data_IF_384238264179
#
_entry.id   IF_384238264179
#
_cell.length_a   1.000
_cell.length_b   1.000
_cell.length_c   1.000
_cell.angle_alpha   90.00
_cell.angle_beta   90.00
_cell.angle_gamma   90.00
#
_symmetry.space_group_name_H-M   'P 1'
#
loop_
_entity.id
_entity.type
_entity.pdbx_description
1 polymer ?
#
# COMPACT_ATOMS: atom_id res chain seq x y z
N UNK A 1 30.76 40.31 64.53
CA UNK A 1 29.54 40.72 63.34
C UNK A 1 30.11 39.61 61.59
N UNK A 2 31.25 39.41 61.68
CA UNK A 2 31.65 38.78 60.46
C UNK A 2 31.43 37.04 60.04
N UNK A 3 30.75 36.41 60.98
CA UNK A 3 30.79 35.23 61.13
C UNK A 3 29.08 34.21 60.66
N UNK A 4 28.18 35.30 61.01
CA UNK A 4 26.83 35.01 61.05
C UNK A 4 26.52 34.94 59.64
N UNK A 5 26.92 36.14 58.79
CA UNK A 5 26.80 36.11 57.27
C UNK A 5 27.31 35.19 56.43
N UNK A 6 28.11 34.56 56.33
CA UNK A 6 28.80 33.40 55.85
C UNK A 6 27.88 31.76 56.14
N UNK A 7 27.40 31.54 57.35
CA UNK A 7 26.20 30.35 57.58
C UNK A 7 25.28 30.95 56.72
N UNK A 8 24.51 31.85 56.72
CA UNK A 8 23.21 32.51 56.61
C UNK A 8 22.81 32.06 54.78
N UNK A 9 24.34 32.45 54.17
CA UNK A 9 24.31 32.89 52.46
C UNK A 9 25.10 30.97 52.34
N UNK A 10 25.44 29.87 53.00
CA UNK A 10 25.67 28.65 52.48
C UNK A 10 24.33 27.90 52.96
N UNK A 11 23.35 27.99 53.89
CA UNK A 11 22.15 27.54 54.13
C UNK A 11 21.15 27.99 53.25
N UNK A 12 21.05 29.58 52.79
CA UNK A 12 20.37 30.04 51.60
C UNK A 12 20.62 29.17 50.01
N UNK A 13 21.75 28.89 49.87
CA UNK A 13 22.41 28.30 48.64
C UNK A 13 21.86 26.82 48.73
N UNK A 14 22.25 26.53 49.47
CA UNK A 14 21.90 24.58 50.18
C UNK A 14 20.38 24.43 49.84
N UNK A 15 19.13 25.27 50.32
CA UNK A 15 18.04 25.02 50.13
C UNK A 15 17.41 25.15 49.05
N UNK A 16 17.88 26.40 48.36
CA UNK A 16 17.39 26.46 46.59
C UNK A 16 17.98 25.03 45.88
N UNK A 17 18.96 24.68 46.46
CA UNK A 17 19.60 23.38 45.38
C UNK A 17 18.80 22.18 45.62
N UNK A 18 18.45 22.31 47.07
CA UNK A 18 17.47 21.05 47.33
C UNK A 18 16.16 20.90 46.80
N UNK A 19 15.58 22.45 46.79
CA UNK A 19 14.42 22.79 46.43
C UNK A 19 14.54 22.61 44.68
N UNK A 20 15.28 22.79 44.14
CA UNK A 20 15.42 23.16 42.23
C UNK A 20 15.55 21.31 42.08
N UNK A 21 16.05 20.66 42.95
CA UNK A 21 16.92 19.16 42.94
C UNK A 21 14.98 17.79 42.26
N UNK A 22 14.35 19.16 43.96
CA UNK A 22 13.03 18.00 44.52
C UNK A 22 12.07 18.45 43.23
N UNK A 23 11.97 19.67 42.30
CA UNK A 23 11.31 20.17 41.14
C UNK A 23 11.47 19.36 40.05
N UNK A 24 12.84 19.27 39.84
CA UNK A 24 13.13 18.64 39.01
C UNK A 24 13.03 16.88 38.82
N UNK A 25 12.55 15.63 39.96
CA UNK A 25 12.61 15.07 40.64
C UNK A 25 11.06 14.74 39.82
N UNK A 26 10.53 15.37 40.50
CA UNK A 26 9.19 15.58 40.54
C UNK A 26 8.53 15.58 39.35
N UNK A 27 9.11 16.37 38.36
CA UNK A 27 8.38 16.64 36.67
C UNK A 27 9.17 15.38 36.07
N UNK A 28 10.44 14.63 36.16
CA UNK A 28 10.74 13.26 35.58
C UNK A 28 10.14 11.98 36.00
N UNK A 29 9.47 12.13 37.18
CA UNK A 29 8.87 10.66 37.63
C UNK A 29 7.21 10.96 37.04
N UNK A 30 6.54 12.19 36.46
CA UNK A 30 5.15 12.16 36.15
C UNK A 30 5.10 11.92 34.70
N UNK A 31 6.25 12.30 34.09
CA UNK A 31 6.26 12.14 32.86
C UNK A 31 6.80 10.24 32.16
N UNK A 32 7.16 10.05 32.98
CA UNK A 32 7.59 8.69 33.11
C UNK A 32 6.22 8.02 33.15
N UNK A 33 5.28 7.89 34.03
CA UNK A 33 4.02 7.55 34.47
C UNK A 33 3.00 7.64 33.35
N UNK A 34 2.95 8.85 32.77
CA UNK A 34 2.50 9.37 31.67
C UNK A 34 2.50 8.26 30.22
N UNK A 35 3.83 8.10 29.96
CA UNK A 35 4.09 7.50 29.11
C UNK A 35 3.82 5.96 29.31
N UNK A 36 4.18 5.09 30.08
CA UNK A 36 3.80 3.68 30.84
C UNK A 36 2.27 3.67 30.24
N UNK A 37 1.46 4.72 31.04
CA UNK A 37 0.05 4.86 31.03
C UNK A 37 -0.47 4.64 29.47
N UNK A 38 0.08 5.87 28.28
CA UNK A 38 -0.18 5.50 27.10
C UNK A 38 0.05 4.44 26.26
N UNK A 39 0.97 3.49 27.10
CA UNK A 39 1.56 2.30 26.30
C UNK A 39 0.17 1.55 26.87
N UNK A 40 -0.41 1.42 27.94
CA UNK A 40 -1.11 0.40 28.65
C UNK A 40 -2.49 0.54 27.89
N UNK A 41 -2.77 2.24 28.07
CA UNK A 41 -4.00 2.73 27.01
C UNK A 41 -3.80 2.54 25.31
N UNK A 42 -3.09 2.37 24.87
CA UNK A 42 -2.94 1.71 23.51
C UNK A 42 -3.15 0.40 23.55
N UNK A 43 -2.55 -0.41 24.31
CA UNK A 43 -2.59 -1.81 24.80
C UNK A 43 -4.05 -2.24 24.75
N UNK A 44 -5.15 -1.91 25.40
CA UNK A 44 -6.11 -2.06 26.37
C UNK A 44 -7.26 -1.52 26.45
N UNK A 45 -7.42 -0.02 25.58
CA UNK A 45 -8.33 1.12 25.98
C UNK A 45 -8.91 1.24 24.79
N UNK A 46 -8.11 1.70 23.43
CA UNK A 46 -7.91 2.38 22.25
C UNK A 46 -9.18 1.65 21.72
N UNK A 47 -9.62 0.23 22.08
CA UNK A 47 -10.52 -0.89 20.99
C UNK A 47 -11.99 -0.31 21.28
N UNK A 48 -12.52 0.28 22.55
CA UNK A 48 -13.36 0.82 23.09
C UNK A 48 -13.53 2.50 23.60
N UNK A 49 -12.32 3.35 24.13
CA UNK A 49 -12.09 4.18 24.26
C UNK A 49 -11.68 5.35 23.19
N UNK A 50 -12.19 6.54 23.27
CA UNK A 50 -11.49 7.58 22.04
C UNK A 50 -11.12 8.69 23.84
N UNK A 51 -9.94 9.40 24.09
CA UNK A 51 -9.53 10.30 24.60
C UNK A 51 -11.25 11.20 24.42
N UNK A 52 -11.37 12.32 23.23
CA UNK A 52 -12.33 13.36 23.09
C UNK A 52 -13.61 12.97 22.60
N UNK A 53 -13.47 12.03 21.96
CA UNK A 53 -14.61 11.33 21.52
C UNK A 53 -16.04 9.48 21.97
N UNK A 54 -16.88 9.96 22.10
CA UNK A 54 -17.54 8.58 21.94
C UNK A 54 -17.44 7.78 21.31
N UNK A 55 -17.34 6.28 21.40
CA UNK A 55 -16.67 5.51 20.81
C UNK A 55 -18.08 3.90 21.00
N UNK A 56 -17.55 3.02 21.79
CA UNK A 56 -17.91 2.04 22.61
C UNK A 56 -18.59 2.58 23.85
N UNK A 57 -17.52 3.26 24.42
CA UNK A 57 -17.18 3.24 25.38
C UNK A 57 -17.14 5.14 25.12
N UNK A 58 -17.91 6.20 27.02
CA UNK A 58 -17.46 7.39 27.07
C UNK A 58 -16.22 7.96 26.45
N UNK A 59 -16.46 9.83 25.77
CA UNK A 59 -15.13 9.64 25.99
C UNK A 59 -14.50 10.23 27.39
N UNK A 60 -12.76 10.00 27.26
CA UNK A 60 -12.33 10.14 28.68
C UNK A 60 -11.62 11.40 28.98
N UNK A 61 -11.61 12.09 28.27
CA UNK A 61 -10.88 13.79 28.54
C UNK A 61 -12.13 14.02 29.54
N UNK A 62 -10.92 14.19 30.78
CA UNK A 62 -11.96 14.63 32.27
C UNK A 62 -12.24 14.22 32.56
N UNK A 63 -12.14 12.90 32.42
CA UNK A 63 -12.80 11.28 33.19
C UNK A 63 -12.61 11.82 34.97
N UNK A 64 -11.09 12.28 35.22
CA UNK A 64 -10.80 12.33 36.66
C UNK A 64 -11.73 13.55 37.37
N UNK A 65 -11.94 14.41 36.66
CA UNK A 65 -13.07 14.75 37.43
C UNK A 65 -14.47 14.81 37.39
N UNK A 66 -14.88 13.78 36.50
CA UNK A 66 -16.50 13.48 36.48
C UNK A 66 -16.58 12.13 37.95
N UNK A 67 -15.82 11.19 38.21
CA UNK A 67 -15.23 10.51 38.99
C UNK A 67 -14.43 10.50 40.30
N UNK A 68 -14.29 10.39 40.94
CA UNK A 68 -13.51 10.10 42.13
C UNK A 68 -12.54 8.85 41.89
N UNK A 69 -11.12 9.42 42.08
CA UNK A 69 -10.13 8.16 41.86
C UNK A 69 -10.08 6.97 42.71
N UNK A 70 -10.72 6.72 43.76
CA UNK A 70 -11.31 5.64 44.33
C UNK A 70 -12.41 4.76 43.62
N UNK A 71 -13.21 5.30 42.83
CA UNK A 71 -13.97 4.89 41.72
C UNK A 71 -13.45 4.54 40.98
N UNK A 72 -12.78 5.07 40.34
CA UNK A 72 -11.93 4.42 39.25
C UNK A 72 -10.59 3.67 39.52
N UNK A 73 -10.19 3.83 40.40
CA UNK A 73 -9.29 2.30 40.57
C UNK A 73 -10.27 0.97 40.92
N UNK A 74 -11.24 0.90 41.08
CA UNK A 74 -11.92 -0.21 41.25
C UNK A 74 -12.46 -0.38 40.26
N UNK A 75 -13.14 0.21 39.04
CA UNK A 75 -14.09 0.32 38.22
C UNK A 75 -13.05 -0.03 36.69
N UNK A 76 -11.33 0.62 36.49
CA UNK A 76 -11.03 0.04 35.86
C UNK A 76 -10.55 -1.29 35.53
N UNK A 77 -10.01 -1.60 36.47
CA UNK A 77 -9.71 -3.38 36.68
C UNK A 77 -11.27 -4.42 36.28
N UNK A 78 -12.19 -3.66 37.20
CA UNK A 78 -13.24 -5.05 37.15
C UNK A 78 -14.89 -4.07 37.47
N UNK A 79 -14.99 -3.66 35.93
CA UNK A 79 -16.26 -2.83 36.16
C UNK A 79 -17.57 -4.08 36.90
N UNK A 80 -17.61 -5.23 36.68
CA UNK A 80 -18.48 -5.99 36.19
C UNK A 80 -18.55 -6.68 37.60
N UNK A 81 -17.42 -6.25 38.49
CA UNK A 81 -17.83 -6.72 39.82
C UNK A 81 -18.41 -5.36 40.57
N UNK A 82 -18.28 -4.49 40.23
CA UNK A 82 -19.13 -3.44 40.69
C UNK A 82 -20.14 -3.12 40.52
N UNK A 83 -20.73 -3.61 38.79
CA UNK A 83 -22.56 -3.68 38.58
C UNK A 83 -23.05 -4.68 39.09
N UNK A 84 -22.48 -6.06 39.32
CA UNK A 84 -22.49 -6.97 40.48
C UNK A 84 -23.07 -6.22 41.94
N UNK A 85 -22.14 -6.25 42.33
CA UNK A 85 -22.01 -5.78 43.77
C UNK A 85 -23.41 -4.20 44.19
N UNK A 86 -23.75 -3.97 42.96
CA UNK A 86 -24.96 -3.40 43.11
C UNK A 86 -24.25 -1.59 43.56
N UNK A 87 -23.38 -1.31 42.98
CA UNK A 87 -22.71 0.30 42.98
C UNK A 87 -23.63 1.07 42.30
N UNK A 88 -24.30 2.42 43.04
CA UNK A 88 -25.69 2.80 42.10
C UNK A 88 -24.74 3.82 41.00
N UNK A 89 -23.34 4.28 41.38
CA UNK A 89 -22.55 5.03 40.22
C UNK A 89 -22.14 3.81 38.85
N UNK A 90 -22.02 3.02 39.33
CA UNK A 90 -21.26 1.91 38.42
C UNK A 90 -22.85 1.26 37.33
N UNK A 91 -23.65 1.04 37.83
CA UNK A 91 -24.83 0.63 37.31
C UNK A 91 -26.03 1.84 36.74
N UNK A 92 -25.82 2.95 37.10
CA UNK A 92 -26.12 4.25 36.64
C UNK A 92 -25.36 3.79 34.83
N UNK A 93 -24.21 4.17 34.77
CA UNK A 93 -22.92 4.89 34.24
C UNK A 93 -23.36 3.09 33.09
N UNK A 94 -23.51 2.05 33.37
CA UNK A 94 -23.58 0.80 32.45
C UNK A 94 -24.86 1.14 31.92
N UNK A 95 -26.06 1.71 32.22
CA UNK A 95 -27.68 1.56 31.48
C UNK A 95 -27.25 3.16 30.53
N UNK A 96 -26.52 3.87 31.09
CA UNK A 96 -26.53 5.16 30.43
C UNK A 96 -25.75 4.82 28.49
N UNK A 97 -25.03 3.69 28.66
CA UNK A 97 -23.90 2.95 28.05
C UNK A 97 -24.26 2.06 27.21
N UNK A 98 -25.45 2.07 27.05
CA UNK A 98 -26.41 0.91 25.84
C UNK A 98 -25.94 -0.54 26.67
N UNK A 99 -25.75 -1.03 28.06
CA UNK A 99 -25.22 -1.99 28.71
C UNK A 99 -24.25 -2.69 28.08
N UNK A 100 -23.48 -2.12 27.60
CA UNK A 100 -22.23 -3.30 27.06
C UNK A 100 -20.84 -3.03 28.28
N UNK A 101 -20.83 -4.44 28.45
CA UNK A 101 -20.15 -4.71 29.28
C UNK A 101 -18.11 -4.51 29.16
N UNK A 102 -17.87 -3.45 29.52
CA UNK A 102 -15.73 -3.52 29.89
C UNK A 102 -15.28 -4.75 30.27
N UNK A 103 -14.64 -4.68 29.54
CA UNK A 103 -13.67 -6.30 29.48
C UNK A 103 -12.72 -5.59 31.05
N UNK A 104 -12.63 -7.12 32.15
CA UNK A 104 -12.01 -6.98 33.06
C UNK A 104 -10.36 -7.28 32.52
N UNK A 105 -10.04 -6.19 33.58
CA UNK A 105 -8.08 -6.58 33.30
C UNK A 105 -7.52 -6.85 34.83
N UNK A 106 -7.69 -8.25 35.27
CA UNK A 106 -7.15 -8.57 36.43
C UNK A 106 -5.64 -8.04 36.38
N UNK A 107 -5.38 -7.80 35.72
CA UNK A 107 -3.43 -7.18 35.58
C UNK A 107 -3.09 -6.02 35.57
N UNK A 108 -4.58 -5.30 35.55
CA UNK A 108 -4.16 -3.72 36.10
C UNK A 108 -4.31 -3.54 37.70
N UNK A 109 -3.02 -3.44 38.19
CA UNK A 109 -2.82 -3.21 40.15
C UNK A 109 -2.96 -1.59 40.02
N UNK A 110 -3.17 -1.30 40.92
CA UNK A 110 -3.29 0.35 41.33
C UNK A 110 -2.07 1.26 41.00
N UNK A 111 -0.93 1.03 40.80
CA UNK A 111 0.14 2.19 40.09
C UNK A 111 -0.06 1.85 38.73
N UNK A 112 -0.43 0.76 37.70
CA UNK A 112 -1.09 1.20 36.23
C UNK A 112 -2.41 1.24 36.15
N UNK A 113 -2.83 1.87 37.10
CA UNK A 113 -4.73 2.37 36.30
C UNK A 113 -4.17 3.80 36.96
N UNK A 114 -3.37 4.05 37.39
CA UNK A 114 -2.84 5.72 37.86
C UNK A 114 -1.89 6.31 36.92
N UNK A 115 -1.02 5.49 36.18
CA UNK A 115 -0.15 5.68 34.99
C UNK A 115 -1.32 6.25 34.24
N UNK A 116 -2.42 5.33 33.44
CA UNK A 116 -3.49 5.35 32.52
C UNK A 116 -4.25 6.74 32.51
N UNK A 117 -4.49 6.75 33.96
CA UNK A 117 -4.94 8.35 34.41
C UNK A 117 -4.02 9.14 33.92
N UNK A 118 -3.22 9.33 34.65
CA UNK A 118 -2.11 10.69 34.27
C UNK A 118 -2.18 10.53 32.88
N UNK A 119 -2.17 9.46 32.23
CA UNK A 119 -1.94 9.41 30.23
C UNK A 119 -3.23 10.27 30.16
N UNK A 120 -4.53 9.98 30.36
CA UNK A 120 -5.76 10.57 29.89
C UNK A 120 -5.87 12.18 30.31
N UNK A 121 -5.16 12.37 31.32
CA UNK A 121 -5.70 13.92 31.97
C UNK A 121 -4.12 14.61 31.05
N UNK A 122 -3.27 14.24 30.79
CA UNK A 122 -2.54 14.96 30.04
C UNK A 122 -2.86 14.91 28.42
N UNK A 123 -3.28 14.07 28.07
CA UNK A 123 -3.96 13.85 26.52
C UNK A 123 -2.27 13.37 25.66
N UNK A 124 -2.91 12.68 24.32
CA UNK A 124 -1.62 12.67 23.48
C UNK A 124 -0.69 13.91 23.53
N UNK A 125 0.74 13.46 23.55
CA UNK A 125 1.47 14.74 23.26
C UNK A 125 1.28 15.07 21.87
N UNK A 126 1.50 16.36 21.82
CA UNK A 126 0.99 17.13 20.48
C UNK A 126 2.32 16.87 19.92
N UNK A 127 2.27 15.71 18.73
CA UNK A 127 3.50 15.82 17.47
C UNK A 127 4.53 17.11 17.49
N UNK A 128 5.31 17.47 17.68
CA UNK A 128 6.60 18.55 16.98
C UNK A 128 6.56 18.03 15.84
N UNK A 129 6.00 18.09 14.52
CA UNK A 129 6.28 17.56 13.20
C UNK A 129 7.36 17.03 13.08
N UNK A 130 8.10 16.19 12.48
CA UNK A 130 8.70 15.59 12.15
C UNK A 130 8.76 15.48 10.03
N UNK A 131 9.24 16.77 10.47
CA UNK A 131 10.18 17.25 9.16
C UNK A 131 11.91 16.84 9.25
N UNK A 132 11.98 15.70 8.27
CA UNK A 132 13.03 14.68 8.02
C UNK A 132 13.40 13.42 8.34
N UNK A 133 12.57 12.43 7.72
CA UNK A 133 13.56 11.15 7.24
C UNK A 133 13.48 11.47 5.48
N UNK A 134 13.77 12.51 5.11
CA UNK A 134 13.94 12.02 3.46
C UNK A 134 14.59 10.71 3.63
N UNK A 135 14.17 9.96 2.49
CA UNK A 135 14.77 8.70 2.36
C UNK A 135 16.55 8.44 1.66
N UNK A 136 16.79 7.35 1.93
CA UNK A 136 17.86 7.03 1.33
C UNK A 136 17.48 5.44 0.89
N UNK A 137 17.23 5.20 -0.05
CA UNK A 137 17.51 4.08 -0.73
C UNK A 137 17.25 4.12 -2.52
N UNK A 138 18.28 3.89 -3.10
CA UNK A 138 18.20 4.14 -4.50
C UNK A 138 17.14 2.68 -5.47
N UNK A 139 17.08 3.11 -6.11
CA UNK A 139 16.96 2.45 -7.88
C UNK A 139 16.25 0.84 -7.64
N UNK A 140 15.34 0.96 -7.97
CA UNK A 140 15.30 -0.38 -9.44
C UNK A 140 13.73 -0.05 -10.14
N UNK A 141 13.71 -0.13 -11.29
CA UNK A 141 12.36 0.06 -11.71
C UNK A 141 12.06 0.63 -13.12
N UNK A 142 12.24 0.16 -14.06
CA UNK A 142 12.62 0.39 -15.17
C UNK A 142 11.66 0.99 -15.94
N UNK A 143 11.71 2.54 -15.90
CA UNK A 143 10.74 3.43 -17.05
C UNK A 143 11.74 4.25 -17.92
N UNK A 144 11.58 4.17 -19.10
CA UNK A 144 12.16 4.93 -19.61
C UNK A 144 12.31 6.40 -19.81
N UNK A 145 13.40 6.97 -18.04
CA UNK A 145 12.81 8.34 -18.07
C UNK A 145 13.72 9.44 -18.81
N UNK A 146 13.56 10.69 -18.80
CA UNK A 146 14.21 11.27 -19.56
C UNK A 146 15.54 11.49 -19.70
N UNK A 147 16.28 11.33 -18.48
CA UNK A 147 17.65 10.77 -18.08
C UNK A 147 18.05 10.13 -19.05
N UNK A 148 17.35 8.70 -19.60
CA UNK A 148 18.10 7.86 -20.40
C UNK A 148 18.12 8.47 -21.83
N UNK A 149 17.27 9.07 -22.15
CA UNK A 149 17.39 9.87 -23.39
C UNK A 149 17.84 10.79 -23.47
N UNK A 150 18.26 11.67 -22.40
CA UNK A 150 19.11 13.01 -22.80
C UNK A 150 20.48 12.35 -22.40
N UNK A 151 21.13 11.22 -21.61
CA UNK A 151 22.00 10.74 -21.15
C UNK A 151 22.50 10.05 -22.64
N UNK A 152 21.91 8.98 -23.16
CA UNK A 152 22.32 8.40 -25.01
C UNK A 152 22.66 9.77 -25.71
N UNK A 153 21.54 11.02 -25.64
CA UNK A 153 22.01 11.99 -26.55
C UNK A 153 23.07 12.64 -26.24
N UNK A 154 23.61 12.87 -24.81
CA UNK A 154 24.88 13.37 -24.14
C UNK A 154 26.16 12.87 -24.98
N UNK A 155 25.81 11.27 -24.71
CA UNK A 155 26.62 10.19 -24.99
C UNK A 155 27.01 10.39 -26.80
N UNK A 156 26.04 10.39 -27.64
CA UNK A 156 25.84 10.15 -28.92
C UNK A 156 26.55 12.02 -29.19
N UNK A 157 26.34 13.16 -28.33
CA UNK A 157 27.01 14.55 -28.83
C UNK A 157 28.13 14.40 -29.05
N UNK A 158 28.76 13.83 -27.62
CA UNK A 158 30.14 13.38 -26.93
C UNK A 158 31.13 12.85 -28.42
N UNK A 159 30.46 11.63 -28.50
CA UNK A 159 31.10 10.65 -29.55
C UNK A 159 31.59 11.67 -30.77
N UNK A 160 30.01 12.32 -31.19
CA UNK A 160 30.12 12.90 -32.73
C UNK A 160 31.22 14.13 -32.57
N UNK A 161 31.67 15.00 -31.07
CA UNK A 161 32.81 15.68 -31.13
C UNK A 161 34.00 14.86 -31.21
N UNK A 162 34.08 13.85 -30.66
CA UNK A 162 35.62 12.43 -30.40
C UNK A 162 36.23 12.50 -32.00
N UNK A 163 34.51 12.04 -32.60
CA UNK A 163 34.68 11.54 -33.93
C UNK A 163 35.36 13.00 -34.77
N UNK A 164 34.80 13.77 -34.45
CA UNK A 164 35.13 15.17 -35.32
C UNK A 164 36.61 15.33 -35.33
N UNK A 165 37.18 15.43 -33.57
CA UNK A 165 38.40 16.14 -33.25
C UNK A 165 39.25 14.64 -33.77
N UNK A 166 39.27 14.05 -33.60
CA UNK A 166 40.05 12.51 -34.57
C UNK A 166 40.17 12.17 -35.99
N UNK A 167 38.65 12.90 -36.80
CA UNK A 167 38.66 13.23 -38.18
C UNK A 167 39.98 14.52 -38.84
N UNK A 168 39.54 15.82 -37.59
CA UNK A 168 40.38 16.40 -37.91
C UNK A 168 41.87 16.39 -37.77
N UNK A 169 42.46 15.73 -36.64
CA UNK A 169 43.48 14.85 -36.76
C UNK A 169 44.39 14.34 -37.46
N UNK A 170 43.56 13.58 -38.41
CA UNK A 170 43.75 12.30 -38.94
C UNK A 170 44.19 13.29 -40.14
N UNK A 171 43.01 13.65 -40.68
CA UNK A 171 43.09 15.13 -42.17
C UNK A 171 44.64 16.06 -41.60
N UNK A 172 45.00 16.47 -40.76
CA UNK A 172 45.70 17.13 -40.64
C UNK A 172 47.64 16.33 -40.44
N UNK A 173 47.25 15.27 -40.15
CA UNK A 173 48.60 14.24 -40.38
C UNK A 173 48.94 14.15 -41.90
N UNK A 174 47.89 13.77 -42.38
CA UNK A 174 47.63 13.34 -43.70
C UNK A 174 48.03 14.42 -44.57
N UNK A 175 47.34 16.05 -44.33
CA UNK A 175 47.99 17.16 -45.06
C UNK A 175 49.68 17.46 -44.39
N UNK A 176 49.77 16.93 -43.63
CA UNK A 176 51.06 17.42 -43.29
C UNK A 176 52.37 16.25 -43.83
N UNK A 177 51.97 14.75 -44.19
CA UNK A 177 52.66 13.87 -45.02
C UNK A 177 52.54 14.63 -46.87
N UNK A 178 51.42 14.79 -47.04
CA UNK A 178 51.19 15.38 -48.69
C UNK A 178 52.20 16.83 -48.65
N UNK A 179 52.19 17.26 -47.54
CA UNK A 179 53.15 18.69 -48.04
C UNK A 179 54.37 18.23 -47.83
N UNK A 180 54.83 17.18 -47.14
CA UNK A 180 56.60 16.74 -47.43
C UNK A 180 56.75 16.18 -48.72
N UNK A 181 55.45 15.74 -49.36
CA UNK A 181 55.89 14.79 -50.68
C UNK A 181 55.29 15.70 -51.81
N UNK A 182 55.32 17.50 -51.53
CA UNK A 182 55.37 18.12 -52.44
C UNK A 182 54.08 18.66 -53.54
N UNK A 183 52.89 18.10 -53.37
CA UNK A 183 51.65 17.99 -53.67
C UNK A 183 51.24 18.97 -52.97
N UNK A 184 50.65 19.91 -54.01
CA UNK A 184 50.23 21.33 -53.46
C UNK A 184 48.61 20.47 -52.71
N UNK A 185 47.65 21.05 -51.77
CA UNK A 185 46.64 20.60 -51.01
C UNK A 185 45.74 22.10 -51.79
N UNK A 186 44.26 21.48 -52.10
CA UNK A 186 43.09 22.25 -52.87
C UNK A 186 42.47 22.55 -51.17
N UNK A 187 41.88 23.63 -50.88
CA UNK A 187 41.51 24.24 -49.99
C UNK A 187 40.30 23.48 -49.51
N UNK A 188 40.52 23.78 -48.12
CA UNK A 188 39.33 23.00 -47.05
C UNK A 188 37.40 23.57 -47.37
N UNK A 189 37.20 22.42 -48.23
CA UNK A 189 35.62 22.33 -48.47
C UNK A 189 35.13 22.69 -47.38
N UNK A 190 34.14 23.96 -47.51
CA UNK A 190 33.13 23.97 -46.56
C UNK A 190 32.54 23.05 -46.09
N UNK A 191 31.73 23.28 -44.93
CA UNK A 191 31.41 21.89 -44.13
C UNK A 191 29.89 22.21 -44.91
N UNK A 192 29.35 22.82 -45.09
CA UNK A 192 28.26 23.35 -45.71
C UNK A 192 28.26 22.51 -47.67
N UNK A 193 29.28 22.46 -47.90
CA UNK A 193 29.92 22.04 -49.21
C UNK A 193 29.74 20.36 -49.42
N UNK A 194 30.66 20.10 -48.10
CA UNK A 194 30.85 18.59 -47.80
C UNK A 194 29.16 17.93 -47.49
N UNK A 195 28.28 18.59 -46.75
CA UNK A 195 26.89 18.00 -46.27
C UNK A 195 26.19 18.19 -47.82
N UNK A 196 25.99 19.31 -48.61
CA UNK A 196 25.85 19.29 -49.61
C UNK A 196 26.13 17.97 -51.29
N UNK A 197 27.91 17.89 -50.34
CA UNK A 197 28.00 16.87 -51.41
C UNK A 197 27.04 14.99 -51.18
N UNK A 198 27.59 15.36 -49.80
CA UNK A 198 26.94 13.83 -49.20
C UNK A 198 25.36 13.85 -49.34
N UNK A 199 24.31 14.58 -49.33
CA UNK A 199 23.21 15.05 -49.80
C UNK A 199 22.82 14.89 -51.26
N UNK A 200 24.09 14.73 -51.77
CA UNK A 200 23.99 14.65 -53.32
C UNK A 200 24.37 13.22 -53.68
N UNK A 201 24.82 12.43 -53.03
CA UNK A 201 25.35 11.05 -53.13
C UNK A 201 24.34 10.37 -53.30
N UNK A 202 23.70 9.45 -54.37
CA UNK A 202 22.46 8.47 -54.29
C UNK A 202 22.81 7.21 -53.67
N UNK A 203 23.81 6.95 -53.22
CA UNK A 203 24.19 6.23 -52.14
C UNK A 203 23.58 6.46 -50.29
N UNK A 204 24.26 7.90 -50.15
CA UNK A 204 23.92 8.47 -48.75
C UNK A 204 22.23 8.22 -48.81
N UNK A 205 21.66 9.06 -49.69
CA UNK A 205 20.38 9.92 -49.63
C UNK A 205 19.31 8.56 -49.30
N UNK A 206 20.00 7.81 -50.33
CA UNK A 206 19.03 5.93 -50.30
C UNK A 206 19.16 5.57 -49.18
N UNK A 207 20.36 5.53 -48.12
CA UNK A 207 20.42 4.80 -47.34
C UNK A 207 19.91 5.71 -45.53
N UNK A 208 20.15 6.91 -45.79
CA UNK A 208 19.28 8.05 -44.99
C UNK A 208 17.79 7.62 -45.43
N UNK A 209 17.28 7.27 -46.62
CA UNK A 209 15.53 7.25 -46.92
C UNK A 209 15.36 5.75 -46.27
N UNK A 210 16.34 5.04 -45.80
CA UNK A 210 16.26 3.71 -45.84
C UNK A 210 15.83 3.28 -44.28
N UNK A 211 16.76 3.67 -43.55
CA UNK A 211 16.73 4.68 -42.12
C UNK A 211 15.46 5.00 -41.23
N UNK A 212 15.15 6.30 -42.24
CA UNK A 212 14.01 6.89 -42.25
C UNK A 212 12.53 5.72 -42.53
N UNK A 213 12.70 5.29 -43.15
CA UNK A 213 11.33 4.37 -43.35
C UNK A 213 11.39 2.98 -42.62
N UNK A 214 12.42 2.65 -42.11
CA UNK A 214 12.71 1.71 -40.70
C UNK A 214 12.06 2.60 -39.58
N UNK A 215 12.80 3.45 -39.15
CA UNK A 215 12.35 4.39 -37.96
C UNK A 215 10.86 4.44 -38.10
N UNK A 216 10.19 4.70 -38.80
CA UNK A 216 9.21 5.48 -39.05
C UNK A 216 7.81 3.84 -39.06
N UNK A 217 8.90 3.21 -39.85
CA UNK A 217 7.73 1.75 -39.65
C UNK A 217 7.89 0.71 -38.58
N UNK A 218 8.93 1.15 -37.86
CA UNK A 218 9.23 0.52 -36.55
C UNK A 218 8.39 1.55 -35.16
N UNK A 219 8.35 2.76 -35.70
CA UNK A 219 7.50 3.71 -34.34
C UNK A 219 6.21 3.57 -34.70
N UNK A 220 5.48 3.53 -36.18
CA UNK A 220 3.87 3.01 -36.24
C UNK A 220 3.37 1.77 -36.15
N UNK A 221 4.60 0.63 -36.27
CA UNK A 221 4.70 -0.58 -35.63
C UNK A 221 4.71 -0.44 -34.19
N UNK A 222 5.39 -0.37 -33.11
CA UNK A 222 5.44 0.07 -31.75
C UNK A 222 3.74 1.10 -31.43
N UNK A 223 3.38 1.87 -32.06
CA UNK A 223 2.06 2.52 -31.80
C UNK A 223 1.45 1.80 -31.78
N UNK A 224 0.91 0.81 -32.95
CA UNK A 224 -0.19 -0.24 -33.47
C UNK A 224 -0.07 -1.31 -32.29
N UNK A 225 1.02 -1.99 -31.76
CA UNK A 225 1.34 -2.60 -30.81
C UNK A 225 1.29 -2.20 -29.49
N UNK A 226 1.25 -1.21 -29.24
CA UNK A 226 0.40 -0.72 -27.58
C UNK A 226 -0.87 -0.09 -28.42
N UNK A 227 -1.53 -0.11 -28.74
CA UNK A 227 -3.27 0.10 -28.59
C UNK A 227 -3.92 -0.52 -27.71
N UNK A 228 -4.50 0.04 -26.96
CA UNK A 228 -5.48 -0.90 -26.26
C UNK A 228 -4.67 -1.75 -25.45
N UNK A 229 -3.64 -1.32 -24.85
CA UNK A 229 -2.33 -1.73 -23.27
C UNK A 229 -2.88 -0.61 -22.39
N UNK A 230 -3.24 -0.54 -21.12
CA UNK A 230 -3.32 -0.39 -20.28
C UNK A 230 -2.51 -0.22 -19.14
N UNK A 231 -1.36 -0.64 -19.62
CA UNK A 231 -0.39 -0.66 -18.39
C UNK A 231 -0.20 0.69 -17.64
N UNK A 232 0.02 0.32 -16.71
CA UNK A 232 0.02 2.20 -15.70
C UNK A 232 -1.15 3.09 -15.76
N UNK A 233 -2.32 2.46 -16.42
CA UNK A 233 -3.69 3.49 -15.77
C UNK A 233 -3.81 3.25 -14.50
N UNK A 234 -3.92 4.75 -13.91
CA UNK A 234 -4.52 5.10 -12.87
C UNK A 234 -5.07 6.21 -12.53
N UNK A 235 -6.40 5.52 -12.80
CA UNK A 235 -7.60 7.24 -12.40
C UNK A 235 -7.67 7.34 -11.20
N UNK A 236 -7.80 8.58 -11.21
CA UNK A 236 -7.80 9.09 -9.65
C UNK A 236 -9.30 8.52 -9.46
N UNK A 237 -9.80 8.56 -8.06
CA UNK A 237 -10.48 7.57 -7.25
C UNK A 237 -11.49 8.04 -6.69
N UNK A 238 -12.95 8.06 -6.31
CA UNK A 238 -13.54 9.12 -5.56
C UNK A 238 -12.91 9.32 -3.88
N UNK A 239 -12.77 8.30 -3.75
CA UNK A 239 -11.73 8.10 -2.14
C UNK A 239 -10.60 7.52 -2.17
N UNK A 240 -9.35 8.40 -2.27
CA UNK A 240 -8.09 7.95 -1.90
C UNK A 240 -7.75 7.34 -0.97
N UNK A 241 -8.55 5.57 -1.48
CA UNK A 241 -8.04 4.60 -0.76
C UNK A 241 -6.83 3.66 -0.79
N UNK A 242 -5.95 3.73 -0.18
CA UNK A 242 -4.66 2.99 0.17
C UNK A 242 -4.31 1.71 0.38
N UNK A 243 -4.04 0.75 -0.31
CA UNK A 243 -3.94 -0.22 -0.33
C UNK A 243 -2.41 -0.18 0.31
N UNK A 244 -1.62 0.02 0.30
CA UNK A 244 -0.39 0.36 0.55
C UNK A 244 -0.41 0.39 2.10
N UNK A 245 -1.24 1.45 2.70
CA UNK A 245 -1.26 1.53 4.75
C UNK A 245 -2.70 0.32 4.81
N UNK A 246 -3.34 -0.71 3.93
CA UNK A 246 -4.64 -1.77 4.82
C UNK A 246 -3.41 -2.83 4.73
N UNK A 247 -3.21 -3.42 3.21
CA UNK A 247 -2.76 -4.52 3.00
C UNK A 247 -0.95 -4.73 3.24
N UNK A 248 -0.38 -3.16 3.35
CA UNK A 248 0.98 -3.56 3.37
C UNK A 248 1.35 -2.94 5.17
N UNK A 249 0.84 -1.66 5.38
CA UNK A 249 1.02 -1.51 6.84
C UNK A 249 0.41 -2.44 8.12
N UNK A 250 -0.49 -2.30 7.41
CA UNK A 250 -1.81 -3.05 8.77
C UNK A 250 -1.76 -4.71 8.58
N UNK A 251 -1.30 -5.15 7.44
CA UNK A 251 -1.63 -6.64 6.80
C UNK A 251 -2.86 -7.22 6.81
N UNK A 252 -3.46 -6.47 6.17
CA UNK A 252 -5.25 -7.22 6.27
C UNK A 252 -5.06 -7.69 5.05
N UNK A 253 -5.64 -9.34 5.30
CA UNK A 253 -5.70 -10.04 4.37
C UNK A 253 -6.09 -9.37 3.23
N UNK A 254 -6.11 -10.34 2.20
CA UNK A 254 -6.64 -9.62 0.68
C UNK A 254 -8.38 -9.92 0.91
N UNK A 255 -8.52 -11.26 1.16
CA UNK A 255 -9.86 -11.84 1.45
C UNK A 255 -10.97 -10.96 1.75
N UNK A 256 -10.39 -10.29 3.22
CA UNK A 256 -11.19 -9.31 3.86
C UNK A 256 -12.28 -8.85 2.95
N UNK A 257 -11.58 -8.19 2.13
CA UNK A 257 -12.55 -6.60 1.40
C UNK A 257 -12.52 -7.69 -0.03
N UNK A 258 -11.90 -8.77 -0.79
CA UNK A 258 -12.44 -8.96 -1.86
C UNK A 258 -12.72 -10.90 -1.71
N UNK A 259 -14.00 -10.78 -0.61
CA UNK A 259 -13.90 -11.79 -0.34
C UNK A 259 -14.52 -12.96 -2.03
N UNK A 260 -15.16 -12.82 -2.84
CA UNK A 260 -15.32 -12.75 -4.12
C UNK A 260 -14.41 -13.36 -4.98
N UNK A 261 -13.35 -13.67 -4.65
CA UNK A 261 -12.34 -14.02 -5.80
C UNK A 261 -12.39 -15.52 -5.59
N UNK A 262 -12.62 -16.50 -4.57
CA UNK A 262 -12.30 -17.38 -4.04
C UNK A 262 -13.61 -18.68 -3.97
N UNK A 263 -15.01 -17.86 -4.29
CA UNK A 263 -16.22 -18.15 -4.43
C UNK A 263 -16.93 -17.74 -6.31
N UNK A 264 -16.62 -16.84 -6.65
CA UNK A 264 -17.16 -16.21 -7.61
C UNK A 264 -16.00 -15.80 -8.66
N UNK A 265 -16.76 -15.46 -9.89
CA UNK A 265 -15.91 -15.08 -11.31
C UNK A 265 -15.60 -13.96 -11.02
N UNK A 266 -16.12 -13.00 -10.48
CA UNK A 266 -15.58 -11.72 -10.04
C UNK A 266 -15.38 -11.49 -8.26
N UNK A 267 -14.15 -11.02 -8.34
CA UNK A 267 -13.08 -10.51 -6.70
C UNK A 267 -14.11 -9.53 -6.08
N UNK A 268 -15.09 -8.83 -6.83
CA UNK A 268 -15.91 -8.09 -6.23
C UNK A 268 -15.29 -6.57 -5.56
N UNK A 269 -16.22 -5.18 -5.64
CA UNK A 269 -15.21 -4.29 -4.99
C UNK A 269 -16.36 -4.62 -3.53
N UNK A 270 -15.60 -4.40 -2.30
CA UNK A 270 -16.65 -4.33 -1.10
C UNK A 270 -17.14 -3.50 -0.89
N UNK A 271 -18.69 -3.80 -0.61
CA UNK A 271 -19.64 -3.09 0.19
C UNK A 271 -19.46 -1.64 0.91
N UNK A 272 -19.33 -0.62 1.31
CA UNK A 272 -19.14 0.24 2.05
C UNK A 272 -19.29 -0.04 3.71
N UNK A 273 -20.47 -1.30 3.98
CA UNK A 273 -20.27 -1.65 5.32
C UNK A 273 -19.23 -2.20 5.58
N UNK A 274 -18.12 -2.88 5.01
CA UNK A 274 -16.92 -3.39 5.01
C UNK A 274 -15.91 -2.46 5.71
N UNK A 275 -16.09 -1.19 5.00
CA UNK A 275 -15.20 -0.34 5.55
C UNK A 275 -15.49 0.34 7.23
N UNK A 276 -17.04 0.30 7.23
CA UNK A 276 -17.23 0.59 8.54
C UNK A 276 -17.61 -0.41 9.52
N UNK A 277 -17.09 -1.25 9.59
CA UNK A 277 -16.39 -2.58 10.31
C UNK A 277 -14.98 -1.97 11.36
N UNK A 278 -14.47 -1.47 10.79
CA UNK A 278 -13.28 -0.66 10.98
C UNK A 278 -13.44 0.73 11.43
N UNK A 279 -14.03 1.54 10.07
CA UNK A 279 -14.36 3.20 10.59
C UNK A 279 -15.01 3.60 11.28
N UNK A 280 -15.82 3.00 12.09
CA UNK A 280 -16.25 3.43 13.33
C UNK A 280 -15.71 3.87 13.91
N UNK A 281 -14.37 3.79 14.66
CA UNK A 281 -13.61 3.49 15.90
C UNK A 281 -12.03 4.10 14.93
N UNK A 282 -11.80 3.55 14.10
CA UNK A 282 -10.70 4.01 13.29
C UNK A 282 -10.88 5.57 12.45
N UNK A 283 -10.69 6.61 12.95
CA UNK A 283 -11.23 7.72 12.02
C UNK A 283 -9.99 8.76 11.73
N UNK A 284 -8.78 7.83 11.71
CA UNK A 284 -7.17 8.52 11.98
C UNK A 284 -6.87 9.92 11.94
N UNK A 285 -7.63 10.24 13.27
CA UNK A 285 -7.55 11.83 13.33
C UNK A 285 -6.03 12.23 14.04
N UNK A 286 -5.00 11.03 13.93
CA UNK A 286 -3.86 11.40 14.66
C UNK A 286 -3.69 12.18 13.86
N UNK A 287 -3.71 11.84 12.28
CA UNK A 287 -2.93 12.90 11.18
C UNK A 287 -3.61 13.71 10.53
N UNK A 288 -4.48 14.56 11.04
CA UNK A 288 -5.53 15.61 11.15
C UNK A 288 -5.76 16.64 11.95
N UNK A 289 -4.73 16.46 13.06
CA UNK A 289 -5.09 17.78 14.27
C UNK A 289 -6.15 17.32 15.17
N UNK A 290 -6.66 15.75 15.31
CA UNK A 290 -7.99 15.30 15.75
C UNK A 290 -9.18 15.26 15.30
N UNK A 291 -9.21 15.67 14.07
CA UNK A 291 -10.26 16.03 13.29
C UNK A 291 -10.28 14.49 12.22
N UNK A 292 -11.64 13.96 12.15
CA UNK A 292 -11.71 12.69 11.04
C UNK A 292 -11.21 13.12 9.94
N UNK A 293 -10.56 12.30 9.44
CA UNK A 293 -9.84 12.20 7.97
C UNK A 293 -10.88 12.56 6.88
N UNK A 294 -10.64 13.49 6.07
CA UNK A 294 -11.65 13.91 4.79
C UNK A 294 -12.23 12.94 3.74
N UNK A 295 -11.07 12.11 3.76
CA UNK A 295 -11.26 10.82 2.88
C UNK A 295 -12.14 9.87 3.55
N UNK A 296 -12.41 9.19 5.19
CA UNK A 296 -13.14 8.54 5.94
C UNK A 296 -14.63 9.73 5.89
N UNK A 297 -14.69 10.91 6.15
CA UNK A 297 -15.73 11.56 6.19
C UNK A 297 -16.72 11.37 4.39
N UNK A 298 -16.10 11.45 3.36
CA UNK A 298 -16.74 11.08 2.42
C UNK A 298 -17.61 9.18 2.34
N UNK A 299 -16.82 8.43 3.01
CA UNK A 299 -17.72 7.25 3.25
C UNK A 299 -18.82 7.34 4.56
N UNK A 300 -18.53 7.79 5.36
CA UNK A 300 -19.69 8.67 6.48
C UNK A 300 -21.09 9.17 5.43
N UNK A 301 -20.45 10.22 4.79
CA UNK A 301 -21.48 10.90 3.80
C UNK A 301 -22.50 9.60 2.60
N UNK A 302 -21.43 9.36 2.11
CA UNK A 302 -21.89 7.96 1.21
C UNK A 302 -22.93 6.93 1.76
N UNK A 303 -22.89 6.85 3.36
CA UNK A 303 -23.28 5.68 4.23
C UNK A 303 -24.71 6.46 4.93
N UNK A 304 -24.36 7.88 4.59
CA UNK A 304 -25.30 8.42 5.88
C UNK A 304 -25.11 8.37 7.21
N UNK A 305 -24.22 8.20 7.53
CA UNK A 305 -23.80 7.96 8.93
C UNK A 305 -23.20 9.01 9.95
N UNK A 306 -23.72 9.17 10.92
CA UNK A 306 -23.47 10.28 12.24
C UNK A 306 -22.62 9.64 13.15
N UNK A 307 -21.26 9.99 12.99
CA UNK A 307 -20.43 9.72 14.08
C UNK A 307 -20.77 10.22 15.32
N UNK A 308 -21.60 11.14 15.27
CA UNK A 308 -21.95 11.15 17.01
C UNK A 308 -22.98 9.97 17.69
N UNK A 309 -24.21 10.44 16.92
CA UNK A 309 -24.65 9.18 16.99
C UNK A 309 -25.33 7.97 17.14
N UNK A 310 -23.89 7.61 16.11
CA UNK A 310 -23.94 6.29 15.82
C UNK A 310 -24.85 5.30 15.07
N UNK A 311 -25.74 6.44 14.52
CA UNK A 311 -26.90 6.00 13.23
C UNK A 311 -26.71 6.32 12.10
N UNK A 312 -27.22 5.62 10.60
CA UNK A 312 -27.50 5.31 9.87
C UNK A 312 -28.41 6.31 8.99
N UNK A 313 -28.47 7.25 8.27
CA UNK A 313 -29.80 8.17 7.94
C UNK A 313 -29.60 7.21 6.23
N UNK A 314 -30.75 6.41 6.16
CA UNK A 314 -30.81 5.26 4.36
C UNK A 314 -31.47 6.71 3.69
N UNK A 315 -31.92 7.88 4.02
CA UNK A 315 -32.43 8.43 2.83
C UNK A 315 -31.35 9.43 2.08
N UNK A 316 -29.85 9.10 3.09
CA UNK A 316 -29.08 9.97 2.59
C UNK A 316 -27.96 8.97 1.41
N UNK A 317 -28.35 7.57 1.84
CA UNK A 317 -27.22 6.82 1.25
C UNK A 317 -27.07 7.13 -0.52
N UNK A 318 -26.02 6.53 -1.03
CA UNK A 318 -25.67 6.77 -2.02
C UNK A 318 -24.26 6.17 -2.51
N UNK A 319 -24.40 5.22 -3.52
CA UNK A 319 -23.51 3.98 -3.99
C UNK A 319 -22.18 5.18 -4.66
N UNK A 320 -20.67 4.07 -3.88
CA UNK A 320 -19.94 5.39 -4.61
C UNK A 320 -19.40 4.74 -5.75
N UNK A 321 -19.23 5.54 -6.68
CA UNK A 321 -18.63 5.52 -8.21
C UNK A 321 -17.41 5.11 -8.29
N UNK A 322 -16.88 3.74 -7.71
CA UNK A 322 -15.18 3.45 -8.49
C UNK A 322 -15.54 3.66 -9.54
N UNK A 323 -13.88 3.89 -9.87
CA UNK A 323 -13.62 3.66 -11.38
C UNK A 323 -12.78 2.68 -11.61
N UNK A 324 -12.93 1.36 -12.26
CA UNK A 324 -12.44 0.66 -12.77
C UNK A 324 -11.02 0.33 -13.29
N UNK A 325 -9.96 0.12 -12.39
CA UNK A 325 -9.15 -0.40 -12.92
C UNK A 325 -7.94 -1.21 -13.94
N UNK A 326 -8.61 -2.29 -13.64
CA UNK A 326 -9.10 -3.45 -14.35
C UNK A 326 -10.51 -3.96 -15.45
N UNK A 327 -10.22 -3.37 -16.52
CA UNK A 327 -11.06 -3.78 -17.34
C UNK A 327 -11.25 -4.97 -18.62
N UNK A 328 -11.73 -6.08 -18.67
CA UNK A 328 -11.30 -6.97 -20.00
C UNK A 328 -13.03 -6.71 -20.95
N UNK A 329 -12.31 -6.82 -21.90
CA UNK A 329 -13.80 -6.96 -22.69
C UNK A 329 -14.61 -8.10 -22.36
N UNK A 330 -16.41 -7.85 -23.13
CA UNK A 330 -17.18 -8.34 -22.27
C UNK A 330 -17.71 -9.30 -22.51
N UNK A 331 -16.69 -9.96 -24.29
CA UNK A 331 -16.48 -11.09 -24.69
C UNK A 331 -15.92 -12.11 -24.16
N UNK A 332 -15.25 -11.82 -23.30
CA UNK A 332 -14.03 -12.69 -22.63
C UNK A 332 -14.51 -12.81 -21.23
N UNK A 333 -14.50 -14.53 -21.26
CA UNK A 333 -15.27 -14.97 -19.95
C UNK A 333 -14.18 -15.11 -19.15
N UNK A 334 -13.52 -14.65 -17.39
CA UNK A 334 -12.76 -14.71 -16.53
C UNK A 334 -12.92 -14.83 -15.58
N UNK A 335 -12.82 -16.19 -14.91
CA UNK A 335 -13.15 -16.65 -13.81
C UNK A 335 -12.23 -16.90 -12.23
N UNK A 336 -12.32 -15.67 -11.50
CA UNK A 336 -11.14 -15.65 -10.78
C UNK A 336 -11.07 -16.69 -9.97
N UNK A 337 -12.56 -17.05 -9.26
CA UNK A 337 -12.44 -19.10 -8.63
C UNK A 337 -10.95 -19.89 -9.35
N UNK A 338 -11.46 -19.97 -10.34
CA UNK A 338 -10.42 -21.02 -10.73
C UNK A 338 -9.01 -21.06 -11.07
N UNK A 339 -8.65 -19.43 -10.82
CA UNK A 339 -7.29 -19.11 -10.68
C UNK A 339 -6.81 -19.30 -9.53
N UNK A 340 -7.69 -18.88 -8.36
CA UNK A 340 -7.28 -18.42 -6.83
C UNK A 340 -7.40 -19.67 -6.37
N UNK A 341 -8.25 -20.47 -6.49
CA UNK A 341 -8.39 -21.66 -5.68
C UNK A 341 -7.59 -22.78 -6.43
N UNK A 342 -8.07 -23.12 -7.89
CA UNK A 342 -7.89 -24.66 -8.17
C UNK A 342 -6.52 -24.27 -8.82
N UNK A 343 -5.57 -23.45 -9.44
CA UNK A 343 -4.74 -23.07 -9.86
C UNK A 343 -3.07 -22.67 -9.12
N UNK A 344 -4.02 -22.30 -8.00
CA UNK A 344 -2.78 -21.32 -7.07
C UNK A 344 -1.82 -21.82 -7.06
N UNK A 345 -1.27 -22.93 -6.87
CA UNK A 345 0.24 -23.36 -6.50
C UNK A 345 0.77 -23.76 -7.55
N UNK A 346 0.03 -24.20 -8.81
CA UNK A 346 0.62 -23.62 -10.59
C UNK A 346 1.04 -22.26 -10.99
N UNK A 347 0.19 -21.08 -10.40
CA UNK A 347 0.26 -19.91 -10.67
C UNK A 347 1.76 -19.21 -9.74
N UNK A 348 1.87 -19.63 -8.42
CA UNK A 348 2.44 -19.68 -7.60
C UNK A 348 4.18 -20.13 -8.02
N UNK A 349 3.99 -21.24 -8.55
CA UNK A 349 5.05 -21.87 -9.00
C UNK A 349 5.77 -21.42 -10.24
N UNK A 350 4.89 -20.94 -11.03
CA UNK A 350 4.85 -20.37 -12.56
C UNK A 350 5.65 -19.20 -12.43
N UNK A 351 5.03 -18.21 -10.91
CA UNK A 351 5.58 -16.83 -11.22
C UNK A 351 6.63 -16.17 -10.09
N UNK A 352 6.87 -17.79 -9.72
CA UNK A 352 8.07 -17.77 -8.46
C UNK A 352 7.45 -16.32 -7.44
N UNK A 353 6.42 -16.95 -7.07
CA UNK A 353 6.06 -16.07 -5.52
C UNK A 353 6.53 -16.81 -4.37
N UNK A 354 6.62 -15.70 -3.70
CA UNK A 354 7.40 -16.46 -2.05
C UNK A 354 5.89 -16.99 -1.46
N UNK A 355 6.34 -17.85 -0.58
CA UNK A 355 5.39 -18.54 0.29
C UNK A 355 4.20 -17.29 1.19
N UNK A 356 5.17 -16.04 1.57
CA UNK A 356 4.44 -14.98 2.19
C UNK A 356 3.49 -14.39 1.55
N UNK A 357 3.74 -14.29 0.00
CA UNK A 357 3.14 -13.51 -1.02
C UNK A 357 2.11 -14.05 -1.07
N UNK A 358 0.72 -12.94 -1.59
CA UNK A 358 -0.79 -13.26 -1.52
C UNK A 358 -0.29 -13.87 -3.64
N UNK A 359 -0.73 -14.77 -4.06
CA UNK A 359 -0.91 -15.46 -5.46
C UNK A 359 -2.02 -14.24 -6.23
N UNK A 360 -2.66 -13.19 -5.85
CA UNK A 360 -2.73 -11.81 -6.26
C UNK A 360 -1.94 -11.26 -6.98
N UNK A 361 -0.92 -11.42 -6.52
CA UNK A 361 0.39 -10.01 -7.27
C UNK A 361 1.13 -11.04 -8.53
N UNK A 362 0.49 -12.07 -8.59
CA UNK A 362 1.06 -13.01 -9.96
C UNK A 362 0.39 -12.17 -11.28
N UNK A 363 -0.69 -11.17 -11.09
CA UNK A 363 -1.65 -10.76 -12.10
C UNK A 363 -1.82 -8.95 -11.94
N UNK A 364 -1.92 -8.89 -10.56
CA UNK A 364 -1.69 -7.67 -10.25
C UNK A 364 -0.76 -7.22 -9.62
N UNK A 365 0.42 -7.15 -9.46
CA UNK A 365 1.99 -6.78 -8.66
C UNK A 365 1.49 -6.97 -7.26
N UNK A 366 2.67 -6.06 -6.83
CA UNK A 366 2.81 -6.04 -5.63
C UNK A 366 1.23 -4.98 -5.03
N UNK A 367 0.32 -5.28 -4.99
CA UNK A 367 -0.70 -4.24 -4.57
C UNK A 367 -0.30 -3.69 -3.01
N UNK A 368 0.33 -4.57 -1.68
CA UNK A 368 0.72 -3.92 -0.68
C UNK A 368 1.49 -2.90 -0.58
N UNK A 369 2.39 -2.21 -1.66
CA UNK A 369 3.00 -1.26 -1.85
C UNK A 369 2.34 -0.49 -2.92
N UNK A 370 1.10 -0.39 -2.98
CA UNK A 370 0.51 0.91 -3.61
C UNK A 370 -0.22 1.81 -3.42
N UNK A 371 -0.11 2.87 -3.23
CA UNK A 371 -0.80 4.17 -2.30
C UNK A 371 -2.16 4.20 -3.34
N UNK A 372 -1.88 4.23 -4.76
CA UNK A 372 -3.19 4.28 -5.68
C UNK A 372 -3.26 3.32 -6.63
N UNK A 373 -3.73 1.97 -6.46
CA UNK A 373 -4.39 0.89 -7.50
C UNK A 373 -4.01 1.41 -9.08
N UNK A 374 -3.21 0.50 -9.08
CA UNK A 374 -2.57 1.10 -11.09
C UNK A 374 -3.07 -0.30 -12.07
N UNK A 375 -2.83 -0.41 -13.02
CA UNK A 375 -3.03 -1.58 -13.83
C UNK A 375 -1.21 -2.32 -14.10
N UNK A 376 -1.08 -3.19 -13.42
CA UNK A 376 0.52 -4.15 -13.35
C UNK A 376 0.35 -4.31 -14.30
N UNK A 377 -0.35 -5.78 -14.88
CA UNK A 377 -0.33 -6.13 -16.14
C UNK A 377 -1.16 -5.52 -17.32
N UNK A 378 -0.50 -6.11 -18.12
CA UNK A 378 -0.93 -5.56 -19.54
C UNK A 378 -2.67 -6.44 -19.96
N UNK A 379 -2.82 -7.38 -19.24
CA UNK A 379 -3.88 -8.23 -19.61
C UNK A 379 -4.43 -8.31 -20.79
N UNK A 380 -3.55 -8.23 -22.00
CA UNK A 380 -3.61 -8.77 -23.05
C UNK A 380 -4.11 -10.31 -23.71
N UNK A 381 -4.74 -10.55 -24.22
CA UNK A 381 -4.94 -12.25 -24.93
C UNK A 381 -3.44 -12.67 -24.79
N UNK A 382 -2.26 -11.89 -25.46
CA UNK A 382 -1.12 -12.89 -25.62
C UNK A 382 -0.67 -12.95 -24.63
N UNK A 383 -0.27 -12.32 -23.31
CA UNK A 383 -0.19 -12.49 -21.53
C UNK A 383 -1.18 -13.55 -21.35
N UNK A 384 -2.20 -13.74 -21.57
CA UNK A 384 -3.12 -14.86 -20.67
C UNK A 384 -2.72 -16.42 -21.67
N UNK A 385 -2.73 -16.06 -23.16
CA UNK A 385 -2.27 -17.49 -23.39
C UNK A 385 -0.83 -17.80 -23.44
N UNK A 386 0.47 -16.96 -23.16
CA UNK A 386 1.56 -17.35 -22.70
C UNK A 386 1.84 -17.71 -21.24
N UNK A 387 0.82 -17.02 -20.64
CA UNK A 387 0.71 -17.67 -19.02
C UNK A 387 0.18 -19.09 -19.11
N UNK A 388 -0.97 -18.92 -19.43
CA UNK A 388 -1.51 -20.66 -20.01
C UNK A 388 -0.89 -21.86 -20.43
N UNK A 389 0.28 -21.29 -21.73
CA UNK A 389 1.13 -22.66 -22.16
C UNK A 389 2.52 -22.10 -20.92
N UNK A 390 2.52 -21.79 -20.14
CA UNK A 390 4.01 -21.81 -19.81
C UNK A 390 3.20 -22.34 -18.25
N UNK A 391 2.45 -22.51 -17.19
CA UNK A 391 1.93 -22.53 -16.03
C UNK A 391 1.67 -24.41 -16.16
N UNK A 392 2.51 -24.93 -15.60
CA UNK A 392 2.12 -26.50 -15.02
C UNK A 392 1.23 -26.57 -14.34
N UNK A 393 0.05 -27.20 -14.79
CA UNK A 393 -1.19 -27.98 -13.45
C UNK A 393 -0.47 -29.20 -13.64
N UNK A 394 0.01 -29.87 -13.65
CA UNK A 394 0.51 -31.20 -12.83
C UNK A 394 0.94 -31.84 -11.51
N UNK A 395 0.85 -30.46 -11.03
CA UNK A 395 0.36 -30.79 -9.72
C UNK A 395 -0.61 -31.30 -8.95
N UNK A 396 -1.68 -30.82 -10.23
CA UNK A 396 -3.15 -31.12 -9.91
C UNK A 396 -3.71 -32.53 -10.00
N UNK A 397 -2.74 -33.48 -10.09
CA UNK A 397 -3.47 -34.61 -10.53
C UNK A 397 -3.90 -35.66 -9.59
N UNK A 398 -3.78 -35.31 -8.21
CA UNK A 398 -4.23 -35.63 -6.93
C UNK A 398 -5.75 -35.44 -6.54
N UNK A 399 -5.95 -34.24 -7.49
CA UNK A 399 -7.29 -33.95 -7.60
C UNK A 399 -8.78 -34.99 -8.41
N UNK A 400 -9.62 -35.36 -7.57
CA UNK A 400 -10.47 -36.07 -7.89
C UNK A 400 -10.97 -36.22 -9.35
N UNK A 401 -11.02 -34.74 -9.63
CA UNK A 401 -11.35 -34.46 -11.51
C UNK A 401 -10.01 -34.89 -12.18
N UNK A 402 -9.41 -34.59 -11.78
CA UNK A 402 -8.21 -34.69 -12.69
C UNK A 402 -7.35 -36.32 -12.99
N UNK A 403 -7.45 -37.00 -11.53
CA UNK A 403 -7.44 -38.24 -11.69
C UNK A 403 -8.37 -38.82 -12.61
N UNK A 404 -9.81 -38.42 -12.83
CA UNK A 404 -11.12 -39.51 -13.61
C UNK A 404 -10.54 -39.02 -15.02
N UNK A 405 -10.18 -37.70 -14.90
CA UNK A 405 -9.69 -37.36 -16.39
C UNK A 405 -8.25 -38.07 -16.93
N UNK A 406 -7.67 -38.52 -16.36
CA UNK A 406 -6.18 -39.19 -16.38
C UNK A 406 -7.08 -40.57 -16.77
N UNK A 407 -7.83 -41.42 -15.79
CA UNK A 407 -7.92 -42.49 -16.13
C UNK A 407 -8.94 -42.71 -17.44
N UNK A 408 -9.77 -41.79 -17.46
CA UNK A 408 -10.53 -41.77 -19.21
C UNK A 408 -9.35 -41.78 -20.13
N UNK A 409 -8.48 -40.76 -20.23
CA UNK A 409 -7.32 -40.81 -21.01
C UNK A 409 -6.75 -42.32 -21.17
N UNK A 410 -5.93 -42.53 -20.13
CA UNK A 410 -5.15 -44.41 -20.44
C UNK A 410 -6.61 -45.27 -20.90
N UNK A 411 -7.66 -45.16 -20.25
CA UNK A 411 -8.32 -46.18 -21.20
C UNK A 411 -8.68 -45.86 -22.51
N UNK A 412 -8.86 -44.74 -22.98
CA UNK A 412 -9.35 -44.32 -24.11
C UNK A 412 -7.69 -44.87 -25.06
N UNK A 413 -6.37 -44.73 -24.62
CA UNK A 413 -5.37 -45.68 -25.02
C UNK A 413 -5.72 -46.81 -25.36
N UNK A 414 -6.02 -47.50 -24.51
CA UNK A 414 -6.15 -48.63 -24.65
C UNK A 414 -7.24 -49.14 -25.31
N UNK A 415 -7.97 -48.58 -26.24
CA UNK A 415 -9.01 -48.56 -27.14
C UNK A 415 -10.98 -49.00 -26.58
N UNK A 416 -10.67 -48.59 -25.18
CA UNK A 416 -11.48 -48.48 -24.54
C UNK A 416 -13.27 -47.25 -24.92
N UNK A 417 -14.31 -47.51 -24.83
CA UNK A 417 -15.37 -47.08 -25.01
C UNK A 417 -15.33 -46.13 -23.20
N UNK A 418 -15.39 -44.99 -24.11
CA UNK A 418 -15.87 -43.64 -23.13
C UNK A 418 -17.36 -43.25 -22.54
N UNK A 419 -17.74 -43.62 -21.51
CA UNK A 419 -19.15 -43.25 -21.11
C UNK A 419 -19.21 -41.63 -19.99
N UNK A 420 -20.36 -41.06 -19.89
CA UNK A 420 -20.59 -40.18 -19.02
C UNK A 420 -20.71 -41.22 -17.50
N UNK A 421 -20.66 -41.92 -17.32
CA UNK A 421 -20.64 -42.82 -16.16
C UNK A 421 -19.10 -43.07 -15.77
N UNK A 422 -17.93 -42.69 -16.52
CA UNK A 422 -16.53 -42.72 -15.88
C UNK A 422 -16.35 -41.30 -15.23
N UNK A 423 -16.85 -40.27 -15.88
CA UNK A 423 -16.82 -38.67 -15.56
C UNK A 423 -17.58 -38.09 -14.23
N UNK A 424 -18.62 -39.80 -13.49
CA UNK A 424 -19.12 -39.10 -12.92
C UNK A 424 -21.04 -38.95 -12.71
N UNK A 425 -21.31 -39.31 -14.13
CA UNK A 425 -22.26 -39.01 -14.54
C UNK A 425 -23.50 -40.00 -14.06
N UNK A 426 -23.38 -41.28 -13.10
CA UNK A 426 -23.87 -41.50 -12.56
C UNK A 426 -24.54 -41.01 -10.76
N UNK A 427 -23.68 -39.82 -10.45
CA UNK A 427 -23.89 -39.29 -9.32
C UNK A 427 -25.82 -38.38 -9.52
N UNK A 428 -26.69 -39.00 -8.96
CA UNK A 428 -27.82 -38.35 -8.68
C UNK A 428 -28.11 -37.29 -8.61
N UNK A 429 -27.57 -36.56 -7.53
CA UNK A 429 -27.30 -34.94 -7.14
C UNK A 429 -26.75 -34.41 -8.89
N UNK A 430 -25.88 -34.74 -9.72
CA UNK A 430 -25.54 -33.89 -10.80
C UNK A 430 -26.86 -34.01 -11.69
N UNK A 431 -27.51 -34.48 -11.85
CA UNK A 431 -29.06 -34.67 -12.70
C UNK A 431 -30.18 -34.40 -12.30
N UNK A 432 -30.26 -34.39 -10.65
CA UNK A 432 -31.92 -34.02 -10.17
C UNK A 432 -31.75 -33.18 -9.01
N UNK A 433 -30.81 -32.73 -8.49
CA UNK A 433 -30.59 -31.37 -7.61
C UNK A 433 -29.28 -30.72 -8.68
#
# INVERSE_FOLDING_TARGET
>A
MRDISMILKSVWKSLFVFSAISIIAVSTVSAQDAAEGRTLFKAKCTACHALDAKMVGPALTGVSDRHSEEFLLKWIPNSQAMIAAGNPEAVKLFNENGKVAMTSFPELDEEKVKSILAYIKEGEPKAKGDATVAASSAANGGGTSGLSIAGIVAIVVVAIVILVILGRASKLLERLILQKQGIEIEEDVPLKVGVRKMFKNKKFVMFFILCLIIALGSWGWMGMWNTGVHTGYQPVQPIKFSHELHAGTNQIDCQYCHNGAFKSKNATIPSLNVCMNCHKAVQARDNYEGEISPEIKKIYNALGYDPETQKYDKSKEKPMEWVRVHNLPDFAYFNHSQHVVVAEDAIRKAKGLQPTEPVCFACHGPVNTMEEIYQYSPLTMKWCINCHKETDISGQKNNAFYAKVIEAHEKIKKGEKITPALLGGLECGKCHY
#
